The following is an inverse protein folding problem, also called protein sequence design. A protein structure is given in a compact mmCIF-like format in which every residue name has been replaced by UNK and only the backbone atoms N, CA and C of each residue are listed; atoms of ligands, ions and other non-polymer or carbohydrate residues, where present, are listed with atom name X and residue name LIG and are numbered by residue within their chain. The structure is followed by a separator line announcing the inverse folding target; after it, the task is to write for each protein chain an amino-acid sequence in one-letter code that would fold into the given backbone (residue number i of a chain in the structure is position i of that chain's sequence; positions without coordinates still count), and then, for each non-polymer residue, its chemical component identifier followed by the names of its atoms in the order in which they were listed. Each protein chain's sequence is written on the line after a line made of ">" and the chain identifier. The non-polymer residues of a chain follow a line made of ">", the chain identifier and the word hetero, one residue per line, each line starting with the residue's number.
data_IF_387755854850
#
_entry.id   IF_387755854850
#
_cell.length_a   1.000
_cell.length_b   1.000
_cell.length_c   1.000
_cell.angle_alpha   90.00
_cell.angle_beta   90.00
_cell.angle_gamma   90.00
#
_symmetry.space_group_name_H-M   'P 1'
#
loop_
_entity.id
_entity.type
_entity.pdbx_description
1 polymer ?
#
# COMPACT_ATOMS: atom_id res chain seq x y z
N UNK A 1 24.09 11.09 11.53
CA UNK A 1 25.21 10.76 12.13
C UNK A 1 25.06 11.92 13.51
N UNK A 2 24.12 12.66 13.52
CA UNK A 2 24.03 13.08 14.91
C UNK A 2 23.10 12.65 16.13
N UNK A 3 22.62 11.12 15.96
CA UNK A 3 22.12 10.31 16.72
C UNK A 3 23.28 9.05 17.81
N UNK A 4 23.95 9.28 17.68
CA UNK A 4 25.64 8.46 18.26
C UNK A 4 25.34 6.90 18.51
N UNK A 5 24.46 6.30 17.54
CA UNK A 5 24.19 4.92 17.74
C UNK A 5 24.69 4.56 17.19
N UNK A 6 25.20 4.76 15.48
CA UNK A 6 26.17 3.52 14.83
C UNK A 6 27.64 3.92 15.35
N UNK A 7 28.08 2.59 15.65
CA UNK A 7 29.04 2.20 16.43
C UNK A 7 30.84 1.97 14.87
N UNK A 8 30.29 2.07 14.10
CA UNK A 8 31.37 2.10 13.29
C UNK A 8 30.80 3.26 12.17
N UNK A 9 32.36 3.75 11.31
CA UNK A 9 31.33 4.40 10.21
C UNK A 9 30.77 4.27 8.83
N UNK A 10 29.56 4.88 8.71
CA UNK A 10 28.83 4.57 7.57
C UNK A 10 29.75 5.25 6.18
N UNK A 11 30.35 4.25 5.41
CA UNK A 11 31.13 4.75 4.06
C UNK A 11 30.15 5.00 3.04
N UNK A 12 28.78 4.22 2.97
CA UNK A 12 28.31 4.49 1.86
C UNK A 12 26.73 3.99 2.71
N UNK A 13 25.76 5.14 2.73
CA UNK A 13 24.17 4.84 3.53
C UNK A 13 23.38 4.32 2.85
N UNK A 14 23.66 4.17 1.36
CA UNK A 14 22.45 3.39 0.14
C UNK A 14 22.89 1.64 0.90
N UNK A 15 24.31 1.33 1.16
CA UNK A 15 24.56 -0.44 1.36
C UNK A 15 24.14 -0.33 2.88
N UNK A 16 24.37 0.63 3.89
CA UNK A 16 23.56 0.41 5.21
C UNK A 16 22.32 0.18 5.32
N UNK A 17 21.85 0.73 4.78
CA UNK A 17 20.20 1.19 4.23
C UNK A 17 19.67 -0.44 4.07
N UNK A 18 20.42 -1.11 2.82
CA UNK A 18 20.16 -2.58 2.26
C UNK A 18 20.03 -3.76 3.49
N UNK A 19 21.41 -3.55 3.80
CA UNK A 19 22.08 -4.45 5.00
C UNK A 19 20.78 -4.66 6.46
N UNK A 20 20.43 -3.13 7.38
CA UNK A 20 19.55 -2.81 7.69
C UNK A 20 18.03 -3.82 7.27
N UNK A 21 17.89 -3.31 6.43
CA UNK A 21 16.38 -4.10 5.77
C UNK A 21 16.55 -5.45 5.80
N UNK A 22 17.82 -6.31 5.52
CA UNK A 22 18.02 -7.27 5.68
C UNK A 22 17.68 -8.23 6.58
N UNK A 23 18.23 -7.63 7.70
CA UNK A 23 17.72 -8.35 9.36
C UNK A 23 16.57 -8.16 9.65
N UNK A 24 15.63 -6.94 9.50
CA UNK A 24 14.18 -7.43 9.79
C UNK A 24 13.45 -8.12 9.68
N UNK A 25 13.58 -8.68 7.57
CA UNK A 25 12.45 -9.46 7.09
C UNK A 25 13.30 -10.76 6.37
N UNK A 26 13.32 -11.57 7.40
CA UNK A 26 13.89 -12.86 7.22
C UNK A 26 12.59 -13.65 6.28
N UNK A 27 11.78 -13.42 6.36
CA UNK A 27 10.15 -13.47 5.13
C UNK A 27 10.07 -12.95 3.87
N UNK A 28 11.04 -11.88 3.43
CA UNK A 28 10.73 -10.92 2.89
C UNK A 28 12.18 -10.77 1.52
N UNK A 29 13.18 -11.61 1.95
CA UNK A 29 14.31 -11.66 0.35
C UNK A 29 13.37 -12.07 -0.20
N UNK A 30 12.39 -13.18 -0.35
CA UNK A 30 11.82 -13.86 -1.72
C UNK A 30 11.00 -12.51 -2.12
N UNK A 31 10.48 -11.79 -1.40
CA UNK A 31 9.15 -10.28 -1.99
C UNK A 31 9.97 -9.80 -2.64
N UNK A 32 11.33 -9.00 -2.21
CA UNK A 32 12.60 -8.08 -2.74
C UNK A 32 12.06 -8.29 -4.36
N UNK A 33 12.33 -9.11 -4.49
CA UNK A 33 12.45 -9.00 -6.41
C UNK A 33 11.01 -8.55 -6.74
N UNK A 34 9.83 -9.54 -6.43
CA UNK A 34 8.62 -9.00 -6.54
C UNK A 34 8.52 -7.33 -6.42
N UNK A 35 8.70 -6.56 -5.16
CA UNK A 35 8.78 -5.52 -5.25
C UNK A 35 9.12 -4.47 -6.05
N UNK A 36 10.25 -4.79 -6.11
CA UNK A 36 11.56 -4.59 -6.93
C UNK A 36 10.75 -4.06 -8.79
N UNK A 37 10.06 -5.34 -9.24
CA UNK A 37 9.40 -5.28 -10.10
C UNK A 37 8.24 -4.01 -10.49
N UNK A 38 7.66 -4.47 -9.43
CA UNK A 38 6.36 -4.13 -8.93
C UNK A 38 6.00 -2.40 -9.10
N UNK A 39 7.57 -1.48 -8.69
CA UNK A 39 7.74 -0.89 -8.35
C UNK A 39 8.03 0.33 -9.43
N UNK A 40 8.81 -0.64 -10.72
CA UNK A 40 9.43 -0.50 -12.06
C UNK A 40 7.57 0.00 -13.45
N UNK A 41 6.57 -0.80 -12.84
CA UNK A 41 5.73 -0.72 -13.22
C UNK A 41 4.70 -0.61 -12.24
N UNK A 42 3.81 0.55 -11.97
CA UNK A 42 3.07 0.46 -11.15
C UNK A 42 1.71 -0.29 -11.64
N UNK A 43 0.74 -1.06 -11.28
CA UNK A 43 -0.29 -1.40 -12.06
C UNK A 43 -1.60 -1.32 -10.73
N UNK A 44 -2.84 -1.47 -11.89
CA UNK A 44 -4.20 -1.18 -10.96
C UNK A 44 -4.42 -2.22 -10.40
N UNK A 45 -4.79 -2.74 -9.08
CA UNK A 45 -5.19 -3.57 -8.33
C UNK A 45 -6.30 -3.81 -7.64
N UNK A 46 -7.45 -4.11 -7.77
CA UNK A 46 -8.93 -4.48 -7.49
C UNK A 46 -8.78 -5.24 -6.42
N UNK A 47 -9.25 -4.45 -5.40
CA UNK A 47 -9.21 -5.36 -3.93
C UNK A 47 -11.08 -5.12 -3.25
N UNK A 48 -11.40 -6.41 -3.76
CA UNK A 48 -12.72 -6.92 -3.34
C UNK A 48 -13.36 -6.51 -2.11
N UNK A 49 -12.82 -6.45 -0.91
CA UNK A 49 -13.19 -6.46 0.47
C UNK A 49 -12.51 -4.91 0.88
N UNK A 50 -12.91 -4.25 0.03
CA UNK A 50 -12.09 -2.57 0.59
C UNK A 50 -12.83 -2.12 1.61
N UNK A 51 -13.78 -2.89 2.54
CA UNK A 51 -14.29 -2.33 3.84
C UNK A 51 -13.37 -3.14 4.90
N UNK A 52 -12.85 -4.15 4.43
CA UNK A 52 -11.76 -5.07 5.74
C UNK A 52 -10.48 -4.67 5.93
N UNK A 53 -10.35 -4.42 7.00
CA UNK A 53 -9.18 -3.77 8.12
C UNK A 53 -7.94 -4.42 7.92
N UNK A 54 -7.95 -5.54 7.28
CA UNK A 54 -6.63 -6.15 6.65
C UNK A 54 -6.45 -5.32 5.27
N UNK A 55 -7.55 -5.52 4.53
CA UNK A 55 -7.64 -4.78 2.96
C UNK A 55 -6.91 -2.94 3.17
N UNK A 56 -7.66 -2.89 4.15
CA UNK A 56 -7.07 -0.82 4.40
C UNK A 56 -5.63 -0.72 4.69
N UNK A 57 -5.33 -1.84 6.11
CA UNK A 57 -3.92 -1.66 5.95
C UNK A 57 -2.70 -1.78 4.70
N UNK A 58 -3.54 -3.37 4.28
CA UNK A 58 -2.36 -3.48 2.77
C UNK A 58 -2.76 -2.50 2.07
N UNK A 59 -3.70 -1.63 1.34
CA UNK A 59 -3.96 -0.60 0.63
C UNK A 59 -2.90 0.63 1.21
N UNK A 60 -2.64 0.98 2.69
CA UNK A 60 -1.60 1.50 3.14
C UNK A 60 -0.66 1.60 2.70
N UNK A 61 0.51 0.10 2.69
CA UNK A 61 1.71 -0.45 2.57
C UNK A 61 1.85 -0.55 0.62
N UNK A 62 0.71 -0.56 -0.07
CA UNK A 62 0.75 -1.00 -1.64
C UNK A 62 0.98 0.64 -1.47
N UNK A 63 -0.01 1.60 -1.19
CA UNK A 63 0.51 3.05 -1.51
C UNK A 63 1.77 3.66 -0.77
N UNK A 64 2.44 3.19 0.20
CA UNK A 64 3.19 4.01 1.07
C UNK A 64 4.77 3.56 0.19
N UNK A 65 4.58 2.34 0.28
CA UNK A 65 5.62 1.93 -0.92
C UNK A 65 5.44 2.11 -2.34
N UNK A 66 4.88 2.50 -3.53
CA UNK A 66 5.24 2.90 -4.32
C UNK A 66 4.90 1.23 -5.14
N UNK A 67 3.77 0.12 -4.72
CA UNK A 67 3.62 -0.96 -5.45
C UNK A 67 3.14 -1.18 -6.84
N UNK A 68 1.12 -0.63 -6.21
CA UNK A 68 0.10 -0.39 -7.26
C UNK A 68 -0.41 0.66 -6.70
N UNK A 69 -1.14 1.06 -7.84
CA UNK A 69 -2.49 1.91 -7.69
C UNK A 69 -3.78 0.91 -7.30
N UNK A 70 -4.29 1.58 -6.22
CA UNK A 70 -5.81 0.12 -5.28
C UNK A 70 -6.54 0.80 -5.79
N UNK A 71 -7.33 -0.04 -5.86
CA UNK A 71 -9.21 0.23 -6.54
C UNK A 71 -10.00 -0.59 -5.56
N UNK A 72 -10.90 -0.07 -4.41
CA UNK A 72 -11.08 -0.57 -3.08
C UNK A 72 -12.96 -0.72 -3.94
N UNK A 73 -13.37 -1.91 -3.60
CA UNK A 73 -14.54 -2.39 -3.81
C UNK A 73 -15.45 -1.95 -2.41
N UNK A 74 -16.23 -1.63 -2.48
CA UNK A 74 -16.99 -0.98 -0.98
C UNK A 74 -17.79 0.49 -0.76
N UNK A 75 -18.82 0.30 0.19
CA UNK A 75 -18.92 2.03 0.24
C UNK A 75 -17.97 2.88 0.98
N UNK A 76 -17.92 3.88 0.24
CA UNK A 76 -17.21 4.84 0.05
C UNK A 76 -17.41 5.77 1.99
N UNK A 77 -18.57 5.54 2.52
CA UNK A 77 -18.75 6.49 4.08
C UNK A 77 -18.31 5.27 4.98
N UNK A 78 -17.82 3.91 4.47
CA UNK A 78 -17.75 2.80 5.67
C UNK A 78 -15.95 2.58 5.54
N UNK A 79 -15.62 3.20 4.48
CA UNK A 79 -14.22 2.97 4.00
C UNK A 79 -13.18 3.99 4.63
N UNK A 80 -13.97 5.29 4.44
CA UNK A 80 -13.74 6.67 5.19
C UNK A 80 -13.69 6.39 6.69
N UNK A 81 -14.49 6.32 7.07
CA UNK A 81 -14.97 5.49 8.45
C UNK A 81 -14.11 5.15 9.47
N UNK A 82 -13.65 3.96 8.62
CA UNK A 82 -12.65 2.64 9.12
C UNK A 82 -11.37 3.33 8.81
N UNK A 83 -10.93 3.90 8.18
CA UNK A 83 -9.57 4.74 7.69
C UNK A 83 -9.47 5.59 9.03
N UNK A 84 -10.20 6.09 9.38
CA UNK A 84 -10.54 7.09 10.45
C UNK A 84 -10.05 6.47 11.90
N UNK A 85 -10.90 5.20 12.08
CA UNK A 85 -10.92 4.27 13.03
C UNK A 85 -9.46 3.86 13.42
N UNK A 86 -8.66 3.53 12.13
CA UNK A 86 -7.68 2.59 12.30
C UNK A 86 -6.39 3.66 12.26
N UNK A 87 -6.63 4.93 11.87
CA UNK A 87 -5.58 5.71 12.07
C UNK A 87 -4.56 6.15 10.66
N UNK A 88 -5.26 5.59 9.56
CA UNK A 88 -4.53 5.20 7.89
C UNK A 88 -4.48 6.28 7.91
N UNK A 89 -3.35 7.18 6.99
CA UNK A 89 -3.21 8.11 5.85
C UNK A 89 -3.26 8.11 4.73
N UNK A 90 -4.75 7.64 4.23
CA UNK A 90 -5.13 7.55 2.79
C UNK A 90 -6.27 8.15 2.79
N UNK A 91 -6.25 8.62 1.66
CA UNK A 91 -7.47 10.05 0.75
C UNK A 91 -7.80 9.75 -0.74
N UNK A 92 -8.96 8.99 -0.52
CA UNK A 92 -10.04 8.00 -1.65
C UNK A 92 -9.54 9.35 -2.82
N UNK A 93 -9.45 8.68 -4.31
CA UNK A 93 -9.07 9.85 -5.38
C UNK A 93 -7.79 10.41 -5.49
N UNK A 94 -6.69 10.43 -4.61
CA UNK A 94 -5.60 10.89 -5.23
C UNK A 94 -5.05 9.29 -4.83
N UNK A 95 -5.19 8.66 -3.31
CA UNK A 95 -4.11 7.46 -3.06
C UNK A 95 -4.83 6.00 -3.61
N UNK A 96 -6.08 5.86 -3.62
CA UNK A 96 -6.73 4.77 -4.39
C UNK A 96 -8.13 5.34 -4.83
N UNK A 97 -8.57 4.63 -6.04
CA UNK A 97 -9.95 4.68 -6.14
C UNK A 97 -10.98 3.65 -5.65
N UNK A 98 -12.16 4.88 -5.57
CA UNK A 98 -13.33 3.81 -4.84
C UNK A 98 -14.34 3.11 -5.99
N UNK A 99 -14.76 2.10 -5.96
CA UNK A 99 -15.65 1.39 -6.71
C UNK A 99 -17.28 1.16 -5.95
N UNK A 100 -18.08 2.20 -5.69
CA UNK A 100 -19.59 1.47 -4.96
C UNK A 100 -20.18 0.61 -6.08
N UNK A 101 -20.65 -0.58 -5.28
CA UNK A 101 -21.25 -1.46 -6.12
C UNK A 101 -22.95 -1.27 -6.02
N UNK A 102 -22.89 -0.47 -4.84
CA UNK A 102 -24.55 -0.47 -4.97
C UNK A 102 -24.65 1.10 -5.23
N UNK A 103 -24.72 1.78 -6.38
CA UNK A 103 -24.86 2.97 -6.82
C UNK A 103 -23.48 3.35 -8.25
N UNK A 104 -23.20 2.02 -9.15
CA UNK A 104 -22.24 1.97 -10.17
C UNK A 104 -22.60 3.11 -11.09
N UNK A 105 -22.85 4.32 -11.46
CA UNK A 105 -22.86 4.87 -12.71
C UNK A 105 -23.02 3.49 -13.79
N UNK A 106 -21.92 2.67 -14.10
CA UNK A 106 -21.98 1.89 -14.98
C UNK A 106 -22.45 0.40 -14.86
N UNK A 107 -23.13 -0.08 -13.79
CA UNK A 107 -24.13 -0.58 -13.52
C UNK A 107 -25.04 -1.14 -14.90
N UNK A 108 -25.90 -0.70 -15.44
CA UNK A 108 -26.50 -0.43 -16.71
C UNK A 108 -25.63 -1.15 -18.11
N UNK A 109 -24.27 -1.08 -18.07
CA UNK A 109 -23.21 -1.16 -19.17
C UNK A 109 -22.97 -2.50 -18.84
N UNK A 110 -22.87 -3.47 -17.64
CA UNK A 110 -22.50 -4.85 -17.24
C UNK A 110 -23.52 -5.36 -17.72
N UNK A 111 -24.82 -5.33 -17.50
CA UNK A 111 -26.13 -6.03 -17.05
C UNK A 111 -27.06 -5.82 -18.31
N UNK A 112 -27.08 -5.15 -19.39
CA UNK A 112 -27.50 -4.47 -20.07
C UNK A 112 -27.35 -5.09 -21.02
#
# INVERSE_FOLDING_TARGET
>A
MDSGVAMRPIEDFDAYVEKLTEFVYKTNLFMKPIFSQAKKEVKRVVMAEGEEERVLHATQELVSQGLAYPILVGRPSVIEMRLKKLGLQLTPGKDFEVVNNESDPRFNEYWG
#
